data_IF_269788740104
#
_entry.id   IF_269788740104
#
_cell.length_a   1.000
_cell.length_b   1.000
_cell.length_c   1.000
_cell.angle_alpha   90.00
_cell.angle_beta   90.00
_cell.angle_gamma   90.00
#
_symmetry.space_group_name_H-M   'P 1'
#
loop_
_entity.id
_entity.type
_entity.pdbx_description
1 polymer ?
#
# COMPACT_ATOMS: atom_id res chain seq x y z
N UNK A 1 18.45 33.45 22.19
CA UNK A 1 17.55 32.62 21.86
C UNK A 1 17.80 31.67 20.52
N UNK A 2 18.32 30.53 21.48
CA UNK A 2 18.88 28.95 19.98
C UNK A 2 17.28 28.90 19.01
N UNK A 3 17.61 29.07 18.20
CA UNK A 3 16.36 28.56 17.09
C UNK A 3 16.48 26.93 17.23
N UNK A 4 15.49 26.43 18.18
CA UNK A 4 15.32 24.81 17.84
C UNK A 4 14.79 24.80 16.64
N UNK A 5 15.78 23.90 15.68
CA UNK A 5 15.61 23.63 14.49
C UNK A 5 14.88 22.18 14.82
N UNK A 6 13.03 22.96 14.71
CA UNK A 6 12.24 22.21 15.17
C UNK A 6 11.83 20.84 13.97
N UNK A 7 12.56 19.83 13.80
CA UNK A 7 12.04 18.81 13.38
C UNK A 7 10.90 18.75 12.52
N UNK A 8 10.51 18.58 11.77
CA UNK A 8 9.36 18.74 11.00
C UNK A 8 8.79 17.53 11.59
N UNK A 9 7.41 17.85 12.00
CA UNK A 9 6.70 16.19 12.57
C UNK A 9 6.48 15.31 11.30
N UNK A 10 7.42 13.88 11.28
CA UNK A 10 6.74 13.15 10.44
C UNK A 10 6.26 11.55 11.05
N UNK A 11 5.31 10.93 10.34
CA UNK A 11 5.20 9.50 10.64
C UNK A 11 5.38 8.66 9.98
N UNK A 12 5.81 7.55 10.25
CA UNK A 12 6.27 6.17 9.68
C UNK A 12 4.62 5.66 9.54
N UNK A 13 4.57 5.06 8.23
CA UNK A 13 3.72 4.53 7.38
C UNK A 13 4.11 2.62 7.29
N UNK A 14 3.75 1.93 7.87
CA UNK A 14 4.28 0.58 7.51
C UNK A 14 3.55 0.29 6.36
N UNK A 15 4.63 -0.81 5.73
CA UNK A 15 3.31 -1.69 4.88
C UNK A 15 4.39 -2.94 4.09
N UNK A 16 3.59 -3.86 3.66
CA UNK A 16 3.55 -5.18 2.99
C UNK A 16 3.04 -5.10 1.57
N UNK A 17 3.57 -5.80 0.20
CA UNK A 17 3.04 -6.02 -1.06
C UNK A 17 3.13 -7.64 -0.29
N UNK A 18 2.26 -8.52 -0.35
CA UNK A 18 2.06 -10.01 -0.09
C UNK A 18 2.96 -10.44 -1.86
N UNK A 19 2.66 -9.66 -3.00
CA UNK A 19 2.96 -10.13 -4.14
C UNK A 19 3.86 -9.70 -4.75
N UNK A 20 5.13 -9.18 -3.64
CA UNK A 20 6.73 -8.89 -4.00
C UNK A 20 7.28 -9.70 -3.26
N UNK A 21 6.85 -10.70 -2.51
CA UNK A 21 6.94 -11.48 -1.57
C UNK A 21 7.49 -10.97 0.12
N UNK A 22 6.88 -9.76 0.75
CA UNK A 22 7.53 -9.00 1.77
C UNK A 22 7.04 -10.17 2.73
N UNK A 23 8.09 -9.94 3.96
CA UNK A 23 8.02 -10.61 4.96
C UNK A 23 6.43 -9.69 6.17
N UNK A 24 5.98 -10.85 6.68
CA UNK A 24 4.77 -10.05 7.50
C UNK A 24 5.15 -9.40 8.95
N UNK A 25 6.16 -9.81 9.40
CA UNK A 25 7.37 -9.64 10.43
C UNK A 25 8.05 -8.65 10.06
N UNK A 26 8.06 -8.29 9.59
CA UNK A 26 9.32 -7.49 9.05
C UNK A 26 8.89 -6.09 7.85
N UNK A 27 7.63 -5.77 7.89
CA UNK A 27 6.97 -4.68 6.99
C UNK A 27 8.14 -3.63 6.64
N UNK A 28 7.76 -2.94 5.68
CA UNK A 28 8.35 -1.89 4.73
C UNK A 28 8.00 -0.74 5.50
N UNK A 29 8.50 0.56 5.54
CA UNK A 29 8.40 1.77 5.83
C UNK A 29 8.33 3.22 5.03
N UNK A 30 7.54 4.09 4.96
CA UNK A 30 7.89 5.49 4.32
C UNK A 30 7.46 6.51 5.26
N UNK A 31 8.35 7.58 5.24
CA UNK A 31 7.52 8.64 5.99
C UNK A 31 6.94 9.61 5.09
N UNK A 32 5.67 10.01 5.85
CA UNK A 32 4.82 11.39 5.91
C UNK A 32 5.12 12.30 6.88
N UNK A 33 5.41 13.73 6.60
CA UNK A 33 5.36 14.85 6.92
C UNK A 33 4.73 15.28 7.21
N UNK A 34 3.56 14.62 7.99
CA UNK A 34 2.55 14.89 8.93
C UNK A 34 2.27 14.48 9.69
N UNK A 35 1.15 15.12 11.03
CA UNK A 35 0.98 14.68 11.93
C UNK A 35 -0.20 12.98 12.00
N UNK A 36 0.41 11.87 12.64
CA UNK A 36 -0.05 10.57 12.60
C UNK A 36 -1.70 10.79 12.33
N UNK A 37 -2.54 11.27 13.72
CA UNK A 37 -4.09 11.84 13.47
C UNK A 37 -4.31 12.43 12.54
N UNK A 38 -3.11 13.31 11.37
CA UNK A 38 -3.92 13.77 10.23
C UNK A 38 -3.90 13.16 9.10
N UNK A 39 -2.70 12.06 8.89
CA UNK A 39 -2.98 11.24 7.82
C UNK A 39 -4.15 10.96 7.12
N UNK A 40 -4.54 11.27 5.62
CA UNK A 40 -5.24 11.03 5.10
C UNK A 40 -5.07 10.29 4.43
N UNK A 41 -6.21 9.24 3.72
CA UNK A 41 -6.11 8.00 2.20
C UNK A 41 -5.03 8.88 0.79
N UNK A 42 -5.54 10.36 1.03
CA UNK A 42 -4.87 11.07 -0.27
C UNK A 42 -3.68 11.25 -0.23
N UNK A 43 -3.09 11.38 1.61
CA UNK A 43 -1.79 11.47 1.75
C UNK A 43 -0.78 10.49 1.44
N UNK A 44 -1.62 8.97 2.04
CA UNK A 44 -1.00 8.05 1.19
C UNK A 44 -0.96 7.66 -0.04
N UNK A 45 -1.27 8.03 -0.80
CA UNK A 45 -1.49 7.92 -2.21
C UNK A 45 -0.53 8.79 -2.84
N UNK A 46 -0.29 10.09 -2.31
CA UNK A 46 0.81 10.77 -2.41
C UNK A 46 2.23 10.21 -1.98
N UNK A 47 2.24 9.97 -0.87
CA UNK A 47 3.50 9.68 -0.37
C UNK A 47 4.27 8.56 -0.62
N UNK A 48 3.06 7.63 -0.96
CA UNK A 48 3.68 5.89 -1.43
C UNK A 48 4.63 5.73 -2.51
N UNK A 49 5.89 5.30 -1.97
CA UNK A 49 7.28 5.43 -2.80
C UNK A 49 7.15 4.48 -3.94
N UNK A 50 6.37 3.83 -4.38
CA UNK A 50 6.41 2.67 -5.27
C UNK A 50 5.45 3.44 -6.40
N UNK A 51 6.17 3.02 -7.79
CA UNK A 51 4.74 3.42 -8.63
C UNK A 51 4.20 2.15 -8.77
N UNK A 52 2.70 2.84 -9.65
CA UNK A 52 2.40 2.21 -10.07
C UNK A 52 0.19 2.31 -9.74
N UNK A 53 -0.63 1.04 -9.70
CA UNK A 53 -1.83 1.56 -9.29
C UNK A 53 -2.25 0.44 -8.19
N UNK A 54 -2.41 0.85 -6.71
CA UNK A 54 -2.52 0.50 -5.75
C UNK A 54 -3.97 0.05 -5.11
N UNK A 55 -4.47 -1.04 -4.26
CA UNK A 55 -5.31 -1.11 -3.45
C UNK A 55 -5.05 -0.86 -2.01
N UNK A 56 -5.21 0.04 -1.05
CA UNK A 56 -4.65 -0.01 0.25
C UNK A 56 -5.83 -0.27 1.28
N UNK A 57 -5.38 -1.08 1.63
CA UNK A 57 -5.75 -1.53 3.10
C UNK A 57 -4.76 -1.57 3.82
N UNK A 58 -5.84 -1.02 5.38
CA UNK A 58 -5.37 -0.74 6.84
C UNK A 58 -5.56 -1.66 7.52
N UNK A 59 -4.50 -2.07 8.46
CA UNK A 59 -5.24 -2.66 9.51
C UNK A 59 -5.84 -1.62 10.80
N UNK A 60 -7.06 -2.72 11.17
CA UNK A 60 -8.38 -1.98 12.23
C UNK A 60 -8.82 -2.74 12.98
N UNK A 61 -8.83 -2.44 14.43
CA UNK A 61 -9.68 -3.26 14.69
C UNK A 61 -11.10 -3.17 15.47
N UNK A 62 -11.76 -4.07 14.83
CA UNK A 62 -13.29 -3.89 14.71
C UNK A 62 -13.63 -4.58 15.68
N UNK A 63 -14.43 -4.37 17.22
CA UNK A 63 -14.45 -4.68 18.27
C UNK A 63 -13.46 -5.33 18.55
N UNK A 64 -13.83 -7.10 18.91
CA UNK A 64 -11.94 -7.76 19.28
C UNK A 64 -11.46 -8.41 17.90
N UNK A 65 -11.80 -8.08 16.55
CA UNK A 65 -11.05 -8.42 15.79
C UNK A 65 -10.31 -7.60 14.93
N UNK A 66 -9.49 -8.33 14.94
CA UNK A 66 -8.51 -7.18 13.70
C UNK A 66 -8.22 -7.40 12.15
N UNK A 67 -8.60 -6.55 11.79
CA UNK A 67 -9.18 -6.20 10.19
C UNK A 67 -8.60 -5.79 9.36
N UNK A 68 -8.52 -6.22 7.87
CA UNK A 68 -7.99 -5.41 7.03
C UNK A 68 -8.93 -4.32 5.95
N UNK A 69 -9.23 -2.87 6.51
CA UNK A 69 -10.02 -2.02 6.45
C UNK A 69 -9.58 -1.07 4.86
N UNK A 70 -10.82 -1.45 4.06
CA UNK A 70 -10.61 -0.92 2.64
C UNK A 70 -10.99 0.80 2.71
N UNK A 71 -10.30 1.88 2.70
CA UNK A 71 -10.59 3.16 2.52
C UNK A 71 -11.70 3.37 0.97
N UNK A 72 -13.20 4.13 1.18
CA UNK A 72 -13.66 4.39 0.12
C UNK A 72 -13.76 5.78 -0.43
N UNK A 73 -13.28 6.82 0.78
CA UNK A 73 -13.43 8.49 0.86
C UNK A 73 -11.89 8.84 0.83
N UNK A 74 -11.35 9.37 0.07
CA UNK A 74 -9.92 10.22 0.42
C UNK A 74 -9.76 11.43 1.01
N UNK A 75 -10.87 11.69 1.51
CA UNK A 75 -10.42 12.99 2.27
C UNK A 75 -10.66 12.50 3.64
N UNK A 76 -10.50 10.94 3.88
CA UNK A 76 -11.17 10.57 5.63
C UNK A 76 -9.46 9.88 5.77
N UNK A 77 -9.60 10.38 7.49
CA UNK A 77 -8.63 9.72 8.48
C UNK A 77 -7.96 8.50 8.30
N UNK A 78 -6.82 7.78 7.94
CA UNK A 78 -6.79 6.73 8.13
C UNK A 78 -6.67 5.85 9.26
N UNK A 79 -7.35 4.93 9.53
CA UNK A 79 -7.52 3.67 10.77
C UNK A 79 -5.56 3.85 11.58
N UNK A 80 -5.75 3.27 12.49
CA UNK A 80 -4.58 3.29 13.18
C UNK A 80 -4.56 1.82 14.15
N UNK A 81 -3.68 1.03 14.71
CA UNK A 81 -3.74 -0.20 15.34
C UNK A 81 -2.24 0.03 16.09
N UNK A 82 -2.39 -0.22 17.10
CA UNK A 82 -0.85 0.27 18.34
C UNK A 82 -0.14 1.11 17.83
N UNK A 83 -1.18 2.20 18.22
CA UNK A 83 -0.35 3.52 17.71
C UNK A 83 0.53 3.64 16.17
N UNK A 84 0.57 2.52 15.40
CA UNK A 84 0.83 2.63 14.23
C UNK A 84 -0.43 2.57 12.98
N UNK A 85 0.18 3.23 12.04
CA UNK A 85 -0.56 3.30 10.55
C UNK A 85 0.24 1.44 9.74
N UNK A 86 -0.84 0.59 9.60
CA UNK A 86 0.26 -0.28 9.20
C UNK A 86 -1.29 -0.66 8.00
N UNK A 87 -0.09 -1.04 6.72
CA UNK A 87 -1.05 -1.23 5.36
C UNK A 87 -0.92 -2.67 4.93
N UNK A 88 -1.63 -3.25 3.90
CA UNK A 88 -1.50 -4.28 3.55
C UNK A 88 -1.93 -3.88 1.51
N UNK A 89 -1.00 -3.78 1.17
CA UNK A 89 -1.33 -2.99 -0.42
C UNK A 89 -1.11 -4.13 -1.59
N UNK A 90 -2.34 -4.33 -2.51
CA UNK A 90 -2.47 -5.14 -3.61
C UNK A 90 -1.60 -4.25 -4.92
N UNK A 91 -1.12 -4.91 -5.64
CA UNK A 91 -0.61 -4.52 -6.73
C UNK A 91 -2.34 -4.55 -7.44
N UNK A 92 -2.64 -3.72 -8.66
CA UNK A 92 -3.79 -3.54 -9.71
C UNK A 92 -3.19 -3.84 -11.01
N UNK A 93 -3.22 -4.75 -10.98
CA UNK A 93 -2.78 -5.43 -12.49
C UNK A 93 -3.78 -5.06 -13.57
N UNK A 94 -3.94 -4.85 -14.66
CA UNK A 94 -5.32 -4.63 -15.08
C UNK A 94 -5.59 -6.25 -15.63
N UNK A 95 -6.47 -6.35 -16.22
CA UNK A 95 -7.04 -7.80 -16.98
C UNK A 95 -6.28 -8.15 -18.04
N UNK A 96 -6.42 -6.81 -18.99
CA UNK A 96 -5.77 -6.78 -20.27
C UNK A 96 -4.27 -7.11 -19.93
N UNK A 97 -3.44 -6.93 -19.03
CA UNK A 97 -1.45 -7.43 -18.83
C UNK A 97 -1.51 -9.29 -18.46
N UNK A 98 -2.46 -9.16 -17.76
CA UNK A 98 -3.00 -11.09 -17.28
C UNK A 98 -2.78 -11.85 -18.95
N UNK A 99 -3.51 -11.48 -19.55
CA UNK A 99 -3.83 -12.16 -21.02
C UNK A 99 -2.70 -12.12 -21.68
N UNK A 100 -2.14 -11.18 -21.88
CA UNK A 100 -0.73 -11.33 -22.95
C UNK A 100 0.35 -12.45 -22.70
N UNK A 101 0.57 -12.69 -21.11
CA UNK A 101 1.01 -13.53 -20.86
C UNK A 101 0.89 -15.20 -20.45
N UNK A 102 -0.37 -15.51 -21.19
CA UNK A 102 -0.81 -16.51 -21.11
C UNK A 102 -1.08 -16.74 -22.64
N UNK A 103 -0.93 -16.11 -23.85
CA UNK A 103 -0.83 -16.08 -24.88
C UNK A 103 0.07 -16.89 -26.10
N UNK A 104 1.64 -16.84 -25.61
CA UNK A 104 2.92 -17.41 -25.96
C UNK A 104 3.18 -18.45 -26.34
N UNK A 105 2.33 -19.76 -25.51
CA UNK A 105 2.56 -21.07 -25.69
C UNK A 105 1.53 -21.53 -26.53
N UNK A 106 1.23 -21.12 -27.39
CA UNK A 106 0.49 -22.25 -28.48
C UNK A 106 1.85 -22.92 -29.24
N UNK A 107 1.71 -24.17 -29.59
CA UNK A 107 2.28 -24.76 -30.66
C UNK A 107 2.24 -24.49 -32.42
N UNK A 108 2.79 -23.62 -32.45
CA UNK A 108 2.57 -23.18 -34.25
C UNK A 108 2.42 -24.49 -34.87
N UNK A 109 1.17 -24.87 -35.15
CA UNK A 109 0.37 -26.19 -35.94
C UNK A 109 1.42 -25.84 -37.63
N UNK A 110 2.75 -27.21 -37.48
CA UNK A 110 3.38 -27.02 -38.62
C UNK A 110 2.62 -27.49 -39.17
N UNK A 111 1.92 -26.75 -40.75
CA UNK A 111 1.02 -27.45 -41.81
C UNK A 111 2.15 -28.09 -42.62
N UNK A 112 2.12 -29.22 -42.69
CA UNK A 112 3.08 -30.49 -43.87
C UNK A 112 2.10 -30.32 -44.88
N UNK A 113 2.91 -29.81 -46.38
CA UNK A 113 2.45 -29.82 -47.59
C UNK A 113 3.41 -30.23 -48.35
#
# INVERSE_FOLDING_TARGET
PVSSNMAKAFTLVFYIIPEDLDDLQIPNAFAIPKEKNEITLTDIEKFFPLEGKFQFRFQYMHGDALVWLDLNNRKVKVPQYDDKIVMKVTRKVKKADLTSELSEDEPKHFEYT
#
